data_IF_502922091848
#
_entry.id   IF_502922091848
#
_cell.length_a   1.000
_cell.length_b   1.000
_cell.length_c   1.000
_cell.angle_alpha   90.00
_cell.angle_beta   90.00
_cell.angle_gamma   90.00
#
_symmetry.space_group_name_H-M   'P 1'
#
loop_
_entity.id
_entity.type
_entity.pdbx_description
1 polymer ?
#
# COMPACT_ATOMS: atom_id res chain seq x y z
N UNK A 1 -16.62 -10.35 13.42
CA UNK A 1 -14.88 -10.27 12.67
C UNK A 1 -14.96 -10.64 11.62
N UNK A 2 -14.87 -10.79 10.53
CA UNK A 2 -14.28 -11.42 9.57
C UNK A 2 -12.58 -11.98 9.92
N UNK A 3 -12.17 -13.22 10.09
CA UNK A 3 -11.16 -13.85 9.79
C UNK A 3 -10.30 -13.52 8.53
N UNK A 4 -9.13 -13.46 8.54
CA UNK A 4 -8.11 -13.20 7.73
C UNK A 4 -8.22 -14.49 6.25
N UNK A 5 -8.70 -15.31 6.70
CA UNK A 5 -8.84 -16.47 6.12
C UNK A 5 -10.06 -15.91 5.22
N UNK A 6 -11.23 -15.98 5.62
CA UNK A 6 -12.56 -15.21 5.02
C UNK A 6 -11.85 -13.81 4.04
N UNK A 7 -11.58 -12.92 4.62
CA UNK A 7 -10.94 -11.48 3.54
C UNK A 7 -10.06 -11.91 2.68
N UNK A 8 -9.02 -12.99 2.71
CA UNK A 8 -8.03 -13.83 1.57
C UNK A 8 -9.24 -14.12 0.54
N UNK A 9 -9.73 -14.74 0.73
CA UNK A 9 -10.99 -15.47 0.02
C UNK A 9 -11.90 -14.71 -0.86
N UNK A 10 -12.47 -13.44 -0.58
CA UNK A 10 -13.41 -12.54 -0.64
C UNK A 10 -12.42 -11.70 -1.73
N UNK A 11 -11.25 -11.37 -1.23
CA UNK A 11 -10.29 -10.18 -2.35
C UNK A 11 -9.82 -11.13 -3.49
N UNK A 12 -9.62 -12.44 -3.33
CA UNK A 12 -9.57 -13.56 -4.38
C UNK A 12 -10.23 -13.48 -5.34
N UNK A 13 -11.84 -13.30 -4.94
CA UNK A 13 -12.98 -13.24 -5.33
C UNK A 13 -12.96 -11.99 -5.93
N UNK A 14 -12.18 -10.78 -5.74
CA UNK A 14 -12.42 -9.63 -6.63
C UNK A 14 -13.43 -8.37 -5.58
N UNK A 15 -13.54 -8.81 -4.09
CA UNK A 15 -13.85 -8.09 -3.09
C UNK A 15 -12.73 -6.67 -2.84
N UNK A 16 -13.32 -6.13 -2.02
CA UNK A 16 -12.26 -4.94 -1.53
C UNK A 16 -12.87 -5.26 -0.09
N UNK A 17 -11.40 -4.60 0.52
CA UNK A 17 -11.55 -5.09 2.01
C UNK A 17 -10.62 -3.83 2.74
N UNK A 18 -10.79 -3.52 3.67
CA UNK A 18 -10.34 -2.38 4.82
C UNK A 18 -8.98 -3.64 5.75
N UNK A 19 -8.13 -3.10 5.51
CA UNK A 19 -6.93 -3.95 6.63
C UNK A 19 -6.22 -2.99 7.19
N UNK A 20 -5.86 -3.36 8.25
CA UNK A 20 -4.64 -2.63 9.49
C UNK A 20 -3.10 -2.72 8.33
N UNK A 21 -2.70 -1.74 8.91
CA UNK A 21 -1.38 -1.69 8.67
C UNK A 21 -0.25 -0.83 10.03
N UNK A 22 1.10 -1.08 9.87
CA UNK A 22 1.80 -0.67 10.89
C UNK A 22 1.48 0.57 10.90
N UNK A 23 1.22 1.51 9.46
CA UNK A 23 0.81 2.79 10.16
C UNK A 23 -0.73 3.62 9.51
N UNK A 24 -1.48 3.31 9.58
CA UNK A 24 -2.65 3.91 8.96
C UNK A 24 -3.83 2.61 8.53
N UNK A 25 -5.01 2.14 8.43
CA UNK A 25 -5.88 1.57 8.03
C UNK A 25 -6.20 1.95 6.53
N UNK A 26 -5.94 0.34 5.77
CA UNK A 26 -6.02 0.99 3.99
C UNK A 26 -7.27 -0.01 3.61
N UNK A 27 -7.93 0.62 2.48
CA UNK A 27 -8.60 -0.10 1.87
C UNK A 27 -8.05 -0.40 0.55
N UNK A 28 -8.14 -2.35 0.38
CA UNK A 28 -7.40 -3.25 -0.58
C UNK A 28 -8.14 -3.79 -1.16
N UNK A 29 -7.42 -3.86 -2.19
CA UNK A 29 -8.38 -4.89 -3.57
C UNK A 29 -6.64 -5.82 -3.83
N UNK A 30 -7.34 -6.87 -4.88
CA UNK A 30 -6.20 -7.08 -6.14
C UNK A 30 -5.76 -6.20 -6.75
N UNK A 31 -4.59 -5.77 -7.44
CA UNK A 31 -4.63 -4.75 -8.54
C UNK A 31 -5.44 -5.09 -9.60
N UNK A 32 -5.46 -6.04 -10.58
CA UNK A 32 -7.16 -5.49 -11.24
C UNK A 32 -7.95 -5.52 -11.10
N UNK A 33 -8.71 -5.18 -9.29
CA UNK A 33 -9.61 -4.85 -9.36
C UNK A 33 -9.43 -3.37 -8.71
N UNK A 34 -8.32 -2.91 -8.92
CA UNK A 34 -7.92 -1.36 -8.34
C UNK A 34 -8.92 -0.27 -8.81
N UNK A 35 -9.94 -0.31 -9.79
CA UNK A 35 -10.92 0.26 -10.60
C UNK A 35 -12.18 0.86 -9.36
N UNK A 36 -12.11 -0.44 -8.71
CA UNK A 36 -13.23 -0.48 -7.52
C UNK A 36 -12.85 0.68 -6.30
N UNK A 37 -11.81 0.61 -6.17
CA UNK A 37 -11.09 1.62 -5.17
C UNK A 37 -11.23 3.12 -5.63
N UNK A 38 -10.78 3.88 -6.51
CA UNK A 38 -11.19 4.32 -7.52
C UNK A 38 -12.31 5.25 -7.04
N UNK A 39 -13.26 4.42 -7.41
CA UNK A 39 -14.95 4.65 -7.51
C UNK A 39 -15.53 5.03 -6.33
N UNK A 40 -15.24 3.86 -4.87
CA UNK A 40 -15.42 3.80 -3.91
C UNK A 40 -15.02 5.37 -2.82
N UNK A 41 -13.93 5.41 -3.34
CA UNK A 41 -13.29 6.70 -2.66
C UNK A 41 -13.52 7.78 -3.58
N UNK A 42 -13.86 7.78 -4.56
CA UNK A 42 -14.06 8.77 -5.53
C UNK A 42 -12.73 9.90 -5.79
N UNK A 43 -11.24 8.95 -5.97
CA UNK A 43 -10.01 9.11 -5.85
C UNK A 43 -9.72 9.64 -7.27
N UNK A 44 -9.03 10.74 -7.46
CA UNK A 44 -8.59 11.19 -8.85
C UNK A 44 -7.71 10.08 -9.53
N UNK A 45 -7.55 9.84 -10.40
CA UNK A 45 -6.80 9.23 -11.25
C UNK A 45 -5.32 9.34 -11.19
N UNK A 46 -5.15 10.95 -11.05
CA UNK A 46 -3.70 11.36 -11.20
C UNK A 46 -2.93 10.45 -10.01
N UNK A 47 -3.92 10.16 -8.77
CA UNK A 47 -2.75 9.75 -7.33
C UNK A 47 -3.25 8.38 -7.56
N UNK A 48 -1.98 7.87 -7.99
CA UNK A 48 -1.52 6.36 -8.17
C UNK A 48 -1.76 5.44 -7.04
N UNK A 49 -2.07 4.39 -6.92
CA UNK A 49 -2.33 3.56 -5.56
C UNK A 49 -1.13 2.48 -5.59
N UNK A 50 -0.60 3.08 -4.25
CA UNK A 50 0.96 2.02 -3.93
C UNK A 50 0.41 0.34 -4.18
N UNK A 51 0.87 -0.35 -4.49
CA UNK A 51 1.06 -1.72 -3.76
C UNK A 51 1.90 -2.34 -2.93
N UNK A 52 1.26 -2.99 -2.21
CA UNK A 52 1.76 -3.67 -0.69
C UNK A 52 1.91 -5.21 -1.23
N UNK A 53 3.01 -5.74 -0.61
CA UNK A 53 3.85 -7.17 -0.60
C UNK A 53 4.18 -7.83 0.39
N UNK A 54 3.92 -9.34 0.92
CA UNK A 54 4.36 -9.28 2.42
C UNK A 54 6.06 -9.44 2.19
N UNK A 55 6.37 -9.51 1.12
CA UNK A 55 7.95 -9.52 0.76
C UNK A 55 8.62 -9.15 -0.05
N UNK A 56 9.75 -8.70 -0.62
CA UNK A 56 10.69 -8.14 -1.77
C UNK A 56 10.38 -8.96 -2.89
N UNK A 57 10.24 -10.61 -2.75
CA UNK A 57 9.77 -11.29 -3.63
C UNK A 57 8.60 -11.54 -4.40
N UNK A 58 7.39 -11.34 -4.02
CA UNK A 58 6.10 -11.05 -4.19
C UNK A 58 5.98 -9.56 -4.99
N UNK A 59 6.68 -8.44 -4.55
CA UNK A 59 7.26 -7.45 -5.05
C UNK A 59 7.68 -7.58 -6.46
N UNK A 60 8.55 -8.00 -6.86
CA UNK A 60 9.39 -8.66 -8.02
C UNK A 60 8.87 -8.82 -9.13
N UNK A 61 7.45 -9.10 -9.43
CA UNK A 61 6.42 -9.36 -10.88
C UNK A 61 6.23 -8.14 -10.99
N UNK A 62 6.20 -6.75 -10.15
CA UNK A 62 5.31 -5.52 -10.53
C UNK A 62 6.37 -4.36 -10.25
N UNK A 63 7.83 -4.45 -9.44
CA UNK A 63 8.16 -3.61 -9.71
C UNK A 63 9.96 -4.27 -9.97
N UNK A 64 11.09 -2.91 -10.49
CA UNK A 64 11.87 -3.28 -10.81
C UNK A 64 12.64 -2.35 -9.69
N UNK A 65 13.39 -3.37 -8.81
CA UNK A 65 14.52 -2.93 -7.89
C UNK A 65 15.74 -2.59 -8.02
N UNK A 66 16.17 -1.73 -8.43
CA UNK A 66 17.68 -1.45 -8.86
C UNK A 66 18.26 -1.60 -7.28
N UNK A 67 19.97 -1.57 -7.61
CA UNK A 67 20.59 -1.39 -6.42
C UNK A 67 20.02 -0.95 -5.35
N UNK A 68 19.67 0.38 -5.37
CA UNK A 68 19.32 1.63 -4.48
C UNK A 68 18.21 1.39 -3.51
N UNK A 69 17.24 0.90 -4.56
CA UNK A 69 16.18 0.20 -4.09
C UNK A 69 16.07 -0.74 -3.05
N UNK A 70 16.93 -2.20 -3.09
CA UNK A 70 17.02 -3.31 -2.63
C UNK A 70 17.67 -3.05 -1.44
N UNK A 71 18.77 -2.08 -0.76
CA UNK A 71 19.60 -1.42 0.21
C UNK A 71 18.44 -1.02 0.58
N UNK A 72 17.39 0.72 0.19
CA UNK A 72 16.59 0.65 1.44
C UNK A 72 15.31 -0.15 1.29
N UNK A 73 15.47 -0.91 0.75
CA UNK A 73 14.28 -2.33 1.06
C UNK A 73 14.90 -3.37 2.16
N UNK A 74 15.92 -3.28 2.08
CA UNK A 74 16.69 -4.37 3.02
C UNK A 74 16.74 -3.77 4.61
N UNK A 75 17.19 -2.49 4.87
CA UNK A 75 16.80 -1.36 5.57
C UNK A 75 15.12 -1.01 6.63
N UNK A 76 14.36 -0.90 5.62
CA UNK A 76 13.69 -0.73 6.07
C UNK A 76 12.33 -1.27 5.40
N UNK A 77 12.22 -2.02 5.08
CA UNK A 77 11.27 -2.95 5.19
C UNK A 77 11.37 -4.40 5.90
N UNK A 78 10.25 -4.83 6.28
CA UNK A 78 9.09 -4.28 6.53
C UNK A 78 8.78 -3.07 7.33
N UNK A 79 8.30 -2.25 7.13
CA UNK A 79 8.61 -0.85 7.72
C UNK A 79 7.30 0.39 6.72
N UNK A 80 7.41 1.57 7.30
CA UNK A 80 7.18 2.75 6.85
C UNK A 80 7.93 3.40 6.05
N UNK A 81 7.90 2.70 4.74
CA UNK A 81 9.02 3.59 3.82
C UNK A 81 8.18 2.75 2.26
N UNK A 82 7.62 3.73 1.64
CA UNK A 82 7.32 3.21 0.52
C UNK A 82 7.77 3.97 -0.67
N UNK A 83 8.61 3.09 -1.41
CA UNK A 83 9.16 3.67 -2.74
C UNK A 83 8.21 3.66 -4.17
N UNK A 84 8.59 4.74 -4.93
CA UNK A 84 8.24 4.88 -6.40
C UNK A 84 9.64 4.47 -7.05
N UNK A 85 9.25 3.15 -7.75
CA UNK A 85 10.35 2.99 -8.54
C UNK A 85 9.73 2.99 -10.28
N UNK A 86 10.73 2.06 -11.67
CA UNK A 86 10.23 1.80 -12.61
C UNK A 86 8.98 0.50 -12.24
N UNK A 87 8.22 0.63 -12.75
CA UNK A 87 6.95 -0.84 -12.95
C UNK A 87 7.86 -1.98 -13.81
N UNK A 88 7.97 -2.75 -13.63
CA UNK A 88 8.00 -4.29 -14.40
C UNK A 88 7.08 -4.04 -15.60
N UNK A 89 7.99 -4.46 -16.37
CA UNK A 89 7.26 -5.11 -17.81
C UNK A 89 6.36 -5.51 -18.27
N UNK A 90 6.23 -6.48 -17.42
CA UNK A 90 5.19 -7.61 -17.60
C UNK A 90 4.01 -7.32 -16.63
N UNK A 91 3.92 -6.44 -15.60
CA UNK A 91 2.85 -5.87 -14.93
C UNK A 91 2.47 -4.34 -15.28
N UNK A 92 0.75 -4.63 -16.22
CA UNK A 92 0.25 -3.73 -16.83
C UNK A 92 -0.84 -3.21 -16.53
N UNK A 93 -1.41 -3.67 -15.22
CA UNK A 93 -2.61 -3.12 -14.19
C UNK A 93 -2.32 -1.50 -14.11
N UNK A 94 -3.43 -1.23 -14.66
CA UNK A 94 -3.89 0.65 -13.91
C UNK A 94 -3.88 0.87 -12.69
N UNK A 95 -3.33 1.23 -12.27
CA UNK A 95 -3.32 1.65 -10.30
C UNK A 95 -3.52 3.33 -10.29
N UNK A 96 -3.48 3.94 -11.69
CA UNK A 96 -3.77 5.09 -11.72
C UNK A 96 -2.13 5.84 -11.87
N UNK A 97 -2.11 7.71 -11.08
CA UNK A 97 -0.72 8.47 -11.35
C UNK A 97 -0.58 8.97 -13.13
N UNK A 98 -0.09 9.46 -12.82
CA UNK A 98 0.27 10.60 -14.47
C UNK A 98 1.59 10.08 -15.21
N UNK A 99 2.22 9.32 -14.40
CA UNK A 99 3.40 8.26 -14.93
C UNK A 99 2.78 6.65 -15.54
N UNK A 100 2.64 6.32 -16.26
CA UNK A 100 2.71 4.84 -16.34
C UNK A 100 3.74 3.93 -15.93
N UNK A 101 4.66 4.17 -16.52
CA UNK A 101 6.06 3.62 -16.36
C UNK A 101 6.40 3.60 -14.68
N UNK A 102 5.68 3.96 -14.32
CA UNK A 102 6.14 4.13 -12.10
C UNK A 102 4.63 3.40 -11.36
N UNK A 103 5.92 2.75 -10.22
CA UNK A 103 4.88 2.04 -9.55
C UNK A 103 5.14 1.87 -7.91
N UNK A 104 4.67 2.35 -7.32
CA UNK A 104 4.32 2.52 -5.69
C UNK A 104 4.57 1.58 -5.26
N UNK A 105 5.77 1.25 -4.28
CA UNK A 105 5.32 -0.51 -3.70
C UNK A 105 6.47 -0.40 -2.30
N UNK A 106 5.32 -0.78 -1.49
CA UNK A 106 5.50 -1.35 0.22
C UNK A 106 5.88 -2.68 0.57
N UNK A 107 6.31 -3.22 1.84
CA UNK A 107 6.02 -4.23 2.86
C UNK A 107 5.80 -3.47 3.87
N UNK A 108 4.35 -3.92 3.93
CA UNK A 108 3.93 -3.37 5.71
C UNK A 108 4.70 -4.27 6.73
N UNK A 109 5.01 -3.61 8.04
CA UNK A 109 5.10 -4.16 9.33
C UNK A 109 4.35 -4.68 9.59
N UNK A 110 3.31 -4.54 9.77
CA UNK A 110 1.79 -4.92 10.46
C UNK A 110 1.24 -6.68 10.07
N UNK A 111 1.57 -7.85 10.87
CA UNK A 111 1.56 -8.73 10.95
C UNK A 111 0.29 -9.83 10.08
N UNK A 112 -0.99 -8.92 10.40
CA UNK A 112 -2.56 -9.12 10.27
C UNK A 112 -2.18 -8.84 8.37
N UNK A 113 -1.73 -7.64 8.35
CA UNK A 113 -1.54 -7.76 6.54
C UNK A 113 -0.32 -8.16 5.59
N UNK A 114 0.76 -8.92 6.72
CA UNK A 114 1.60 -9.56 5.75
C UNK A 114 1.03 -10.92 5.97
N UNK A 115 0.49 -11.64 6.38
CA UNK A 115 -0.40 -12.67 6.68
C UNK A 115 -1.12 -13.17 5.18
N UNK A 116 -2.11 -11.92 5.64
CA UNK A 116 -3.08 -11.39 4.13
C UNK A 116 -2.14 -11.42 3.05
N UNK A 117 -1.18 -10.65 2.80
CA UNK A 117 -0.88 -10.76 1.73
C UNK A 117 -0.41 -11.72 1.12
N UNK A 118 0.59 -12.42 1.93
CA UNK A 118 0.87 -14.21 1.94
C UNK A 118 -0.49 -15.25 1.26
N UNK A 119 -1.58 -14.52 1.57
CA UNK A 119 -2.29 -15.86 0.91
C UNK A 119 -3.18 -15.03 -0.17
N UNK A 120 -3.15 -13.45 0.08
CA UNK A 120 -3.74 -12.81 -1.65
C UNK A 120 -3.20 -13.00 -2.62
N UNK A 121 -1.55 -12.21 -2.51
CA UNK A 121 -0.87 -11.94 -3.37
C UNK A 121 -0.70 -10.21 -2.94
N UNK A 122 0.18 -9.33 -3.78
CA UNK A 122 0.13 -8.33 -3.52
C UNK A 122 -1.26 -7.81 -3.97
N UNK A 123 -1.37 -6.35 -3.19
CA UNK A 123 -2.66 -5.47 -3.21
C UNK A 123 -2.55 -4.04 -3.24
N UNK A 124 -3.30 -3.31 -4.42
CA UNK A 124 -3.50 -2.23 -4.19
C UNK A 124 -3.82 -1.29 -3.49
N UNK A 125 -3.68 -0.91 -2.68
CA UNK A 125 -4.18 -0.19 -1.26
C UNK A 125 -3.96 1.70 -1.19
N UNK A 126 -5.17 1.95 -0.52
CA UNK A 126 -5.10 3.67 -0.13
C UNK A 126 -5.41 3.54 1.54
N UNK A 127 -5.05 4.75 1.87
CA UNK A 127 -5.76 5.04 3.36
C UNK A 127 -7.33 4.74 3.51
N UNK A 128 -7.54 4.17 4.37
CA UNK A 128 -9.29 3.90 4.94
C UNK A 128 -9.63 5.39 5.91
N UNK A 129 -10.29 6.55 5.21
CA UNK A 129 -10.87 7.72 5.08
C UNK A 129 -11.34 8.31 3.81
N UNK A 130 -12.30 9.11 4.40
CA UNK A 130 -12.93 10.16 3.60
C UNK A 130 -11.81 10.88 2.85
N UNK A 131 -11.79 11.30 1.37
CA UNK A 131 -10.82 12.17 1.05
C UNK A 131 -10.39 13.61 1.42
N UNK A 132 -9.37 13.73 1.95
CA UNK A 132 -9.21 15.14 2.49
C UNK A 132 -9.15 15.16 4.07
N UNK A 133 -9.59 14.02 4.65
CA UNK A 133 -9.66 13.61 6.52
C UNK A 133 -8.46 13.16 6.47
N UNK A 134 -8.38 12.56 7.95
CA UNK A 134 -7.33 12.10 8.74
C UNK A 134 -7.73 10.66 8.32
N UNK A 135 -6.25 9.43 8.36
CA UNK A 135 -6.55 8.05 7.96
C UNK A 135 -7.19 7.61 9.28
N UNK A 136 -8.33 6.67 9.13
CA UNK A 136 -8.41 5.77 10.25
C UNK A 136 -7.32 4.89 10.88
N UNK A 137 -7.07 5.49 12.23
CA UNK A 137 -6.54 4.34 12.96
C UNK A 137 -6.52 3.38 13.74
N UNK A 138 -8.21 3.18 13.91
CA UNK A 138 -8.53 1.99 14.75
C UNK A 138 -9.32 1.41 13.94
N UNK A 139 -9.75 0.11 14.27
CA UNK A 139 -10.78 -0.77 13.62
C UNK A 139 -12.16 0.20 13.72
N UNK A 140 -12.34 0.23 14.57
CA UNK A 140 -14.14 0.99 14.48
C UNK A 140 -14.28 1.85 13.85
N UNK A 141 -13.00 3.23 13.73
CA UNK A 141 -12.70 3.93 13.12
C UNK A 141 -13.19 3.66 11.43
N UNK A 142 -12.23 2.78 10.80
CA UNK A 142 -12.16 2.48 9.43
C UNK A 142 -12.92 1.32 9.23
N UNK A 143 -14.25 0.56 10.11
CA UNK A 143 -15.28 -0.40 9.63
C UNK A 143 -16.43 0.95 9.13
N UNK A 144 -16.34 1.87 10.18
CA UNK A 144 -17.40 2.92 9.93
C UNK A 144 -17.44 3.44 8.70
N UNK A 145 -16.20 3.93 8.45
CA UNK A 145 -16.52 4.74 6.64
C UNK A 145 -17.05 3.55 5.72
N UNK A 146 -16.52 2.16 5.84
CA UNK A 146 -17.23 1.42 5.36
C UNK A 146 -17.86 -0.12 5.20
N UNK A 147 -18.99 0.35 6.24
CA UNK A 147 -19.69 -0.98 6.83
C UNK A 147 -19.98 -1.98 5.93
N UNK A 148 -19.99 -1.88 4.96
CA UNK A 148 -20.63 -2.75 4.43
C UNK A 148 -19.01 -4.05 3.47
N UNK A 149 -18.35 -3.31 3.94
CA UNK A 149 -17.00 -4.24 3.33
C UNK A 149 -16.11 -4.78 4.67
N UNK A 150 -15.56 -5.97 4.21
CA UNK A 150 -14.72 -7.08 5.25
C UNK A 150 -13.87 -5.71 5.81
N UNK A 151 -13.64 -5.94 7.12
CA UNK A 151 -12.95 -5.16 7.72
C UNK A 151 -12.35 -5.97 8.96
N UNK A 152 -10.93 -5.95 8.54
CA UNK A 152 -10.32 -7.13 9.47
C UNK A 152 -9.47 -5.97 10.50
N UNK A 153 -10.12 -6.50 11.90
CA UNK A 153 -9.47 -5.90 12.86
C UNK A 153 -7.54 -6.13 13.18
N UNK A 154 -6.97 -5.62 13.41
CA UNK A 154 -5.67 -5.23 13.69
C UNK A 154 -4.90 -5.00 15.23
N UNK A 155 -5.87 -4.33 15.68
CA UNK A 155 -5.68 -3.58 16.84
C UNK A 155 -5.43 -1.52 16.40
N UNK A 156 -5.05 -1.03 16.99
CA UNK A 156 -4.64 0.58 16.54
C UNK A 156 -3.07 0.62 15.99
N UNK A 157 -3.37 1.42 14.87
CA UNK A 157 -2.11 1.43 14.11
C UNK A 157 -1.28 3.12 14.48
N UNK A 158 -0.07 3.30 14.04
CA UNK A 158 0.71 4.27 14.53
C UNK A 158 0.40 6.20 14.12
N UNK A 159 -0.79 5.73 13.45
CA UNK A 159 -1.36 7.17 12.90
C UNK A 159 -0.72 7.83 11.99
N UNK A 160 0.66 7.28 11.43
CA UNK A 160 1.74 8.22 10.93
C UNK A 160 1.57 7.94 9.79
N UNK A 161 1.39 8.33 8.19
CA UNK A 161 1.60 8.09 7.07
C UNK A 161 3.07 7.48 6.89
N UNK A 162 3.22 6.30 5.38
CA UNK A 162 4.56 5.91 5.25
C UNK A 162 4.95 7.35 4.42
N UNK A 163 6.94 7.16 4.65
CA UNK A 163 7.54 8.01 3.86
C UNK A 163 7.31 7.47 2.18
N UNK A 164 7.19 8.64 1.31
CA UNK A 164 7.11 7.85 -0.33
C UNK A 164 8.58 9.16 -0.93
N UNK A 165 9.16 8.06 -1.27
CA UNK A 165 10.74 8.41 -1.77
C UNK A 165 10.49 7.71 -3.18
N UNK A 166 10.18 8.68 -4.26
CA UNK A 166 10.62 8.37 -5.25
C UNK A 166 12.34 8.28 -5.87
N UNK A 167 12.63 7.13 -6.42
CA UNK A 167 13.83 6.81 -7.19
C UNK A 167 13.42 6.77 -8.61
N UNK A 168 13.15 7.30 -9.14
CA UNK A 168 12.87 7.71 -11.00
C UNK A 168 13.54 8.21 -10.94
N UNK A 169 14.96 8.18 -11.61
CA UNK A 169 15.89 10.16 -12.07
C UNK A 169 16.68 10.44 -10.82
N UNK A 170 16.53 11.46 -10.09
CA UNK A 170 16.92 11.88 -9.00
C UNK A 170 16.15 11.44 -7.47
N UNK A 171 16.55 11.03 -6.73
CA UNK A 171 15.97 10.50 -5.54
C UNK A 171 15.56 11.83 -4.95
N UNK A 172 13.68 11.48 -4.72
CA UNK A 172 13.10 12.91 -4.15
C UNK A 172 11.92 12.34 -3.32
N UNK A 173 11.66 12.94 -1.80
CA UNK A 173 10.37 12.46 -0.82
C UNK A 173 9.10 13.43 -1.84
N UNK A 174 8.69 12.73 -1.88
CA UNK A 174 7.39 13.04 -2.35
C UNK A 174 5.70 13.04 -1.35
N UNK A 175 6.16 12.40 -0.59
CA UNK A 175 5.55 12.79 1.37
C UNK A 175 6.35 12.40 2.30
N UNK A 176 6.58 13.34 3.12
CA UNK A 176 7.21 13.19 4.05
C UNK A 176 6.23 12.33 4.92
N UNK A 177 6.56 11.37 5.97
CA UNK A 177 5.94 10.79 6.59
C UNK A 177 6.54 10.23 8.07
N UNK A 178 6.52 8.73 8.62
CA UNK A 178 7.51 8.43 10.18
C UNK A 178 9.12 8.79 9.82
N UNK A 179 9.41 7.84 8.55
CA UNK A 179 10.77 7.60 8.01
C UNK A 179 11.83 9.28 7.43
N UNK A 180 12.57 9.63 8.52
CA UNK A 180 13.29 10.80 8.25
C UNK A 180 14.66 9.82 7.10
N UNK A 181 14.67 10.66 5.74
CA UNK A 181 15.53 9.98 4.76
C UNK A 181 16.51 11.27 4.60
N UNK A 182 16.62 12.33 5.44
CA UNK A 182 17.27 13.57 4.96
C UNK A 182 18.95 12.95 4.73
N UNK A 183 19.60 12.38 5.71
CA UNK A 183 20.98 12.19 5.79
C UNK A 183 21.10 10.75 4.82
N UNK A 184 20.25 10.08 3.87
CA UNK A 184 20.60 9.49 3.24
C UNK A 184 20.28 10.13 1.31
N UNK A 185 19.17 11.10 1.65
CA UNK A 185 19.63 11.94 0.39
C UNK A 185 20.91 13.13 0.19
N UNK A 186 21.37 13.30 1.46
CA UNK A 186 22.75 13.75 1.60
C UNK A 186 24.00 13.10 0.99
N UNK A 187 23.59 11.62 1.09
CA UNK A 187 25.00 10.60 0.86
C UNK A 187 25.51 10.49 -0.66
#
# INVERSE_FOLDING_TARGET
MAGIAEAADAIRSGAIAIIPTDTVYGIGARPEAAAAIFELKHRPRDKALPVLGCDVVQLGGIAELDDRARALAEQHWPGPLTLVVRRSASFTTDLGGDDPMTVAVRVPAHPVARELLERTGPLAVTSANVSGELPATTYEEACALAPDLICLDGGPCDGVPSTVLSLVGEPKVLRQGGLDLTEWLQS
#
